data_IF_793599708094
#
_entry.id   IF_793599708094
#
_cell.length_a   1.000
_cell.length_b   1.000
_cell.length_c   1.000
_cell.angle_alpha   90.00
_cell.angle_beta   90.00
_cell.angle_gamma   90.00
#
_symmetry.space_group_name_H-M   'P 1'
#
loop_
_entity.id
_entity.type
_entity.pdbx_description
1 polymer ?
#
# COMPACT_ATOMS: atom_id res chain seq x y z
N UNK A 1 -15.63 13.84 1.61
CA UNK A 1 -14.36 12.78 1.16
C UNK A 1 -15.02 11.71 1.28
N UNK A 2 -14.71 10.79 0.68
CA UNK A 2 -14.74 9.16 0.92
C UNK A 2 -13.20 8.83 1.74
N UNK A 3 -12.65 8.14 2.49
CA UNK A 3 -11.55 7.45 3.25
C UNK A 3 -11.18 7.08 1.72
N UNK A 4 -9.61 7.23 1.30
CA UNK A 4 -9.37 6.15 0.71
C UNK A 4 -9.21 5.10 0.65
N UNK A 5 -9.13 3.87 0.55
CA UNK A 5 -8.84 2.43 1.11
C UNK A 5 -6.82 2.66 0.96
N UNK A 6 -6.44 2.39 2.53
CA UNK A 6 -4.99 2.27 2.26
C UNK A 6 -3.97 3.51 2.67
N UNK A 7 -4.52 4.68 3.15
CA UNK A 7 -4.43 6.25 3.31
C UNK A 7 -3.76 6.20 4.46
N UNK A 8 -3.97 5.12 5.40
CA UNK A 8 -3.34 4.78 6.68
C UNK A 8 -3.64 3.53 7.41
N UNK A 9 -2.22 3.02 7.65
CA UNK A 9 -1.74 2.17 7.97
C UNK A 9 -1.01 1.73 9.93
N UNK A 10 -2.01 0.76 10.33
CA UNK A 10 -1.71 1.09 11.82
C UNK A 10 -0.72 -0.16 11.95
N UNK A 11 0.87 -0.21 12.31
CA UNK A 11 1.87 -1.42 12.64
C UNK A 11 2.06 -1.14 13.65
N UNK A 12 1.67 -2.66 14.75
CA UNK A 12 2.53 -2.97 15.61
C UNK A 12 3.31 -4.25 15.87
N UNK A 13 4.20 -4.52 17.02
CA UNK A 13 4.97 -5.63 17.34
C UNK A 13 4.45 -6.50 18.43
N UNK A 14 3.98 -7.79 18.46
CA UNK A 14 3.61 -8.26 19.37
C UNK A 14 4.83 -9.46 19.84
N UNK A 15 5.42 -9.25 21.08
CA UNK A 15 6.05 -10.28 21.54
C UNK A 15 6.95 -9.68 23.24
N UNK A 16 7.59 -10.45 23.84
CA UNK A 16 8.12 -11.73 23.08
C UNK A 16 7.28 -12.87 23.35
N UNK A 17 6.94 -13.81 22.37
CA UNK A 17 6.19 -14.98 22.45
C UNK A 17 6.79 -16.17 23.00
N UNK A 18 6.30 -17.44 23.58
CA UNK A 18 7.39 -18.81 23.41
C UNK A 18 7.54 -19.00 22.41
N UNK A 19 8.65 -19.38 22.52
CA UNK A 19 9.24 -20.03 21.14
C UNK A 19 8.76 -21.10 20.30
N UNK A 20 8.28 -20.81 18.81
CA UNK A 20 7.04 -21.38 18.30
C UNK A 20 8.57 -22.13 17.18
N UNK A 21 8.03 -22.90 16.79
CA UNK A 21 9.07 -23.82 15.37
C UNK A 21 9.93 -22.36 14.55
N UNK A 22 11.18 -22.38 14.23
CA UNK A 22 11.84 -21.82 13.52
C UNK A 22 12.38 -20.97 14.43
N UNK A 23 12.01 -20.53 16.10
CA UNK A 23 12.11 -19.85 16.99
C UNK A 23 11.96 -18.17 16.96
N UNK A 24 10.86 -18.37 16.10
CA UNK A 24 10.09 -17.17 15.84
C UNK A 24 9.08 -16.94 17.45
N UNK A 25 9.23 -15.43 18.17
CA UNK A 25 8.64 -15.49 18.98
C UNK A 25 8.27 -13.50 18.89
N UNK A 26 8.21 -13.15 17.68
CA UNK A 26 7.80 -11.57 17.88
C UNK A 26 6.64 -12.11 16.31
N UNK A 27 5.62 -11.51 16.32
CA UNK A 27 4.61 -10.91 14.89
C UNK A 27 4.84 -9.59 14.95
N UNK A 28 5.05 -9.11 13.68
CA UNK A 28 4.98 -7.95 13.27
C UNK A 28 3.35 -7.98 12.70
N UNK A 29 2.30 -6.82 13.05
CA UNK A 29 1.02 -7.10 12.02
C UNK A 29 0.80 -5.25 11.99
N UNK A 30 0.00 -5.38 10.67
CA UNK A 30 -0.57 -4.30 10.24
C UNK A 30 -1.67 -4.37 10.09
N UNK A 31 -2.82 -3.46 9.70
CA UNK A 31 -4.13 -2.80 10.02
C UNK A 31 -4.57 -2.12 9.22
N UNK A 32 -4.73 -2.18 7.75
CA UNK A 32 -5.82 -0.81 7.59
C UNK A 32 -6.63 -0.33 8.14
N UNK A 33 -6.78 1.23 8.26
CA UNK A 33 -7.61 1.42 8.85
C UNK A 33 -8.98 1.52 8.37
N UNK A 34 -9.17 1.60 7.01
CA UNK A 34 -10.09 1.81 6.15
C UNK A 34 -11.02 0.25 6.03
N UNK A 35 -10.24 -0.65 5.98
CA UNK A 35 -10.83 -2.18 4.92
C UNK A 35 -10.67 -2.61 6.47
N UNK A 36 -10.22 -2.75 7.35
CA UNK A 36 -10.06 -3.29 8.51
C UNK A 36 -8.65 -4.66 8.26
N UNK A 37 -8.17 -4.67 6.71
CA UNK A 37 -7.73 -5.95 6.59
C UNK A 37 -6.30 -5.90 7.75
N UNK A 38 -6.02 -7.35 8.26
CA UNK A 38 -5.08 -7.33 9.19
C UNK A 38 -4.21 -8.29 8.48
N UNK A 39 -2.86 -7.82 8.37
CA UNK A 39 -1.34 -8.61 8.00
C UNK A 39 -0.72 -8.78 8.86
N UNK A 40 -0.26 -9.85 9.39
CA UNK A 40 0.76 -10.47 10.04
C UNK A 40 1.82 -11.42 9.30
N UNK A 41 3.10 -10.98 10.59
CA UNK A 41 4.52 -12.37 10.16
C UNK A 41 4.73 -12.60 11.63
N UNK A 42 5.15 -13.74 11.21
CA UNK A 42 6.17 -13.72 12.38
C UNK A 42 7.57 -14.03 11.96
N UNK A 43 8.56 -13.20 13.32
CA UNK A 43 9.60 -13.10 12.81
C UNK A 43 10.78 -13.56 14.29
N UNK A 44 11.78 -13.91 14.29
CA UNK A 44 12.80 -14.55 15.08
C UNK A 44 13.23 -13.06 16.12
N UNK A 45 13.71 -12.20 15.18
CA UNK A 45 14.59 -10.82 15.94
C UNK A 45 13.78 -9.74 15.13
N UNK A 46 13.28 -8.62 16.04
CA UNK A 46 12.81 -7.49 15.23
C UNK A 46 14.01 -6.80 15.12
N UNK A 47 14.01 -6.57 14.05
CA UNK A 47 15.40 -5.49 13.08
C UNK A 47 14.47 -4.81 11.70
N UNK A 48 14.93 -3.44 11.70
CA UNK A 48 14.31 -2.76 10.52
C UNK A 48 14.21 -3.15 9.27
N UNK A 49 15.01 -3.93 8.81
CA UNK A 49 15.00 -4.67 8.05
C UNK A 49 13.80 -5.84 7.48
N UNK A 50 13.76 -6.29 8.59
CA UNK A 50 12.27 -7.35 8.97
C UNK A 50 10.96 -6.52 8.33
N UNK A 51 10.63 -5.48 9.12
CA UNK A 51 9.81 -4.91 8.96
C UNK A 51 9.93 -3.81 8.12
N UNK A 52 10.90 -3.51 7.13
CA UNK A 52 10.69 -3.08 6.16
C UNK A 52 10.28 -3.96 4.74
N UNK A 53 11.37 -5.36 4.84
CA UNK A 53 10.60 -6.58 4.83
C UNK A 53 9.13 -6.73 4.11
N UNK A 54 8.79 -6.98 5.56
CA UNK A 54 7.29 -7.59 5.63
C UNK A 54 6.52 -5.98 4.74
N UNK A 55 6.45 -5.02 4.97
CA UNK A 55 5.77 -3.44 4.22
C UNK A 55 5.69 -3.71 2.81
N UNK A 56 7.30 -3.68 2.34
CA UNK A 56 7.25 -4.35 1.18
C UNK A 56 6.51 -4.97 0.49
N UNK A 57 6.67 -6.53 0.81
CA UNK A 57 6.40 -7.20 0.45
C UNK A 57 4.66 -7.78 0.74
N UNK A 58 4.09 -7.21 2.06
CA UNK A 58 2.33 -7.91 2.34
C UNK A 58 1.81 -6.17 2.14
N UNK A 59 2.47 -4.32 2.35
CA UNK A 59 1.52 -3.78 2.14
C UNK A 59 1.56 -3.48 0.63
N UNK A 60 2.67 -2.72 0.09
CA UNK A 60 2.96 -1.89 -1.09
C UNK A 60 2.67 -3.16 -2.11
N UNK A 61 3.36 -4.40 -2.48
CA UNK A 61 3.68 -5.06 -3.12
C UNK A 61 2.04 -5.91 -3.97
N UNK A 62 1.30 -6.10 -2.41
CA UNK A 62 0.12 -6.64 -2.59
C UNK A 62 -0.96 -6.04 -3.36
N UNK A 63 -1.25 -4.45 -2.09
CA UNK A 63 -2.33 -3.96 -2.74
C UNK A 63 -1.94 -3.10 -3.85
N UNK A 64 -0.61 -1.75 -3.78
CA UNK A 64 -0.41 -1.35 -4.92
C UNK A 64 -0.78 -2.22 -6.54
N UNK A 65 -0.14 -3.09 -6.54
CA UNK A 65 -0.44 -4.26 -7.63
C UNK A 65 -1.97 -4.32 -7.83
N UNK A 66 -2.52 -4.99 -7.31
CA UNK A 66 -3.56 -5.03 -7.34
C UNK A 66 -5.09 -4.31 -7.39
N UNK A 67 -4.87 -3.05 -7.42
CA UNK A 67 -5.85 -2.00 -7.45
C UNK A 67 -5.28 -1.53 -9.18
N UNK A 68 -6.76 -1.87 -9.91
CA UNK A 68 -6.83 -0.70 -10.80
C UNK A 68 -7.08 0.55 -10.45
N UNK A 69 -6.16 1.55 -10.63
CA UNK A 69 -6.37 3.02 -10.48
C UNK A 69 -7.60 3.23 -11.31
N UNK A 70 -9.10 3.45 -10.44
CA UNK A 70 -9.72 3.97 -12.12
C UNK A 70 -10.16 5.42 -12.57
N UNK A 71 -8.10 5.25 -13.06
CA UNK A 71 -8.01 5.71 -14.44
C UNK A 71 -8.55 4.63 -15.19
N UNK A 72 -9.64 4.84 -15.77
CA UNK A 72 -10.72 3.46 -16.92
C UNK A 72 -9.44 4.18 -18.20
N UNK A 73 -8.51 3.38 -18.53
CA UNK A 73 -7.74 3.87 -19.71
C UNK A 73 -8.56 3.09 -20.32
N UNK A 74 -9.68 3.62 -21.11
CA UNK A 74 -10.33 2.90 -22.57
C UNK A 74 -9.52 3.97 -23.43
N UNK A 75 -8.34 2.67 -23.36
CA UNK A 75 -7.31 2.88 -24.61
C UNK A 75 -8.58 2.20 -26.05
N UNK A 76 -9.29 3.41 -26.75
CA UNK A 76 -9.58 3.17 -27.72
C UNK A 76 -8.30 3.63 -28.99
N UNK A 77 -7.50 2.27 -29.21
CA UNK A 77 -6.19 3.11 -30.25
C UNK A 77 -6.82 3.56 -31.48
N UNK A 78 -7.92 3.92 -31.50
CA UNK A 78 -8.22 4.60 -32.93
C UNK A 78 -8.49 6.42 -32.98
N UNK A 79 -8.35 6.68 -31.60
CA UNK A 79 -9.29 8.04 -31.45
C UNK A 79 -8.84 8.76 -30.31
N UNK A 80 -7.46 8.86 -29.92
CA UNK A 80 -6.78 10.00 -28.76
C UNK A 80 -5.73 11.26 -29.65
N UNK A 81 -6.34 11.75 -30.37
CA UNK A 81 -5.63 13.02 -30.74
C UNK A 81 -6.07 14.16 -30.50
N UNK A 82 -7.70 14.22 -29.26
CA UNK A 82 -7.78 15.52 -28.79
C UNK A 82 -8.09 15.26 -27.68
N UNK A 83 -7.56 14.56 -27.05
CA UNK A 83 -7.45 14.89 -25.17
C UNK A 83 -6.04 15.43 -24.70
N UNK A 84 -5.27 15.91 -25.42
CA UNK A 84 -4.07 16.64 -25.48
C UNK A 84 -3.92 17.97 -24.44
N UNK A 85 -4.82 18.79 -24.92
CA UNK A 85 -5.11 20.24 -24.95
C UNK A 85 -4.85 20.33 -23.12
N UNK A 86 -6.84 19.77 -23.05
CA UNK A 86 -7.25 20.14 -21.59
C UNK A 86 -6.17 19.83 -20.22
N UNK A 87 -5.28 18.61 -20.34
CA UNK A 87 -4.53 18.02 -19.49
C UNK A 87 -3.51 18.77 -19.54
N UNK A 88 -2.76 19.29 -19.79
CA UNK A 88 -1.30 20.52 -19.68
C UNK A 88 -1.83 21.95 -18.46
N UNK A 89 -3.31 22.35 -19.20
CA UNK A 89 -3.79 23.38 -18.43
C UNK A 89 -3.92 23.27 -16.96
N UNK A 90 -4.69 22.23 -16.68
CA UNK A 90 -4.43 21.39 -15.33
C UNK A 90 -3.22 21.11 -14.67
N UNK A 91 -2.36 20.67 -15.55
CA UNK A 91 -1.17 20.61 -14.33
C UNK A 91 -0.43 21.76 -14.21
N UNK A 92 -0.86 23.22 -14.92
CA UNK A 92 -0.31 24.58 -14.10
C UNK A 92 -0.88 24.97 -13.36
N UNK A 93 -2.41 24.45 -13.19
CA UNK A 93 -3.19 25.33 -11.71
C UNK A 93 -2.94 24.08 -10.83
N UNK A 94 -2.33 22.92 -10.67
CA UNK A 94 -1.77 22.43 -9.57
C UNK A 94 0.07 22.76 -9.18
N UNK A 95 0.14 23.90 -9.70
CA UNK A 95 1.52 24.26 -8.97
C UNK A 95 1.40 25.29 -8.27
N UNK A 96 0.67 26.51 -8.02
CA UNK A 96 0.33 27.52 -7.44
C UNK A 96 -0.46 27.51 -6.08
N UNK A 97 -0.56 26.34 -5.28
CA UNK A 97 -1.38 26.14 -4.39
C UNK A 97 -0.32 25.24 -3.05
#
# INVERSE_FOLDING_TARGET
>A
MAPWPFYKWGIDIAGPFPEGPGKVKFLIVAMDYFTKLIEAKAVTTITGGQVKKFVWENIVCRFEIRMPTYHTAVVDVVNNDEELRPNLDLLEERREL
#
